data_IF_249813377096
#
_entry.id   IF_249813377096
#
_cell.length_a   1.000
_cell.length_b   1.000
_cell.length_c   1.000
_cell.angle_alpha   90.00
_cell.angle_beta   90.00
_cell.angle_gamma   90.00
#
_symmetry.space_group_name_H-M   'P 1'
#
loop_
_entity.id
_entity.type
_entity.pdbx_description
1 polymer ?
#
# COMPACT_ATOMS: atom_id res chain seq x y z
N UNK A 1 -2.63 -0.90 -12.35
CA UNK A 1 -3.56 -0.85 -10.94
C UNK A 1 -3.00 -2.07 -10.14
N UNK A 2 -2.69 -2.35 -9.25
CA UNK A 2 -2.49 -3.63 -8.73
C UNK A 2 -3.61 -4.09 -7.36
N UNK A 3 -4.17 -5.20 -7.36
CA UNK A 3 -5.45 -5.49 -6.82
C UNK A 3 -6.33 -4.45 -6.41
N UNK A 4 -6.21 -3.60 -7.70
CA UNK A 4 -7.45 -2.26 -8.16
C UNK A 4 -7.51 -1.17 -7.81
N UNK A 5 -5.94 -0.75 -6.87
CA UNK A 5 -5.67 0.28 -6.56
C UNK A 5 -4.18 0.90 -7.14
N UNK A 6 -3.68 2.26 -6.95
CA UNK A 6 -2.60 2.67 -7.38
C UNK A 6 -1.88 2.36 -6.16
N UNK A 7 -0.68 2.24 -6.59
CA UNK A 7 0.77 1.74 -5.92
C UNK A 7 1.29 2.74 -6.25
N UNK A 8 2.70 3.40 -5.61
CA UNK A 8 3.68 4.26 -6.08
C UNK A 8 4.86 3.37 -5.69
N UNK A 9 6.28 4.27 -6.25
CA UNK A 9 7.51 3.70 -5.49
C UNK A 9 7.73 5.32 -5.04
N UNK A 10 8.79 5.09 -4.47
CA UNK A 10 9.57 6.06 -3.58
C UNK A 10 9.86 7.48 -4.36
N UNK A 11 9.54 7.35 -5.48
CA UNK A 11 9.93 8.79 -6.74
C UNK A 11 8.46 8.73 -7.30
N UNK A 12 7.47 8.71 -6.59
CA UNK A 12 6.10 8.78 -6.58
C UNK A 12 5.28 8.04 -8.32
N UNK A 13 6.46 7.27 -8.55
CA UNK A 13 6.27 6.46 -10.19
C UNK A 13 5.33 5.89 -9.68
N UNK A 14 4.12 5.37 -10.74
CA UNK A 14 2.60 4.54 -10.27
C UNK A 14 3.69 3.00 -10.91
N UNK A 15 3.33 1.90 -9.59
CA UNK A 15 3.58 0.84 -10.03
C UNK A 15 2.37 -0.16 -10.57
N UNK A 16 2.91 -0.90 -12.07
CA UNK A 16 2.49 -1.32 -13.32
C UNK A 16 2.80 -2.84 -12.23
N UNK A 17 2.10 -3.95 -13.80
CA UNK A 17 2.20 -5.42 -13.05
C UNK A 17 3.63 -5.80 -13.41
N UNK A 18 4.38 -4.68 -14.57
CA UNK A 18 5.26 -4.80 -15.32
C UNK A 18 6.26 -4.67 -13.87
N UNK A 19 6.48 -3.24 -13.60
CA UNK A 19 7.42 -2.73 -12.79
C UNK A 19 7.55 -3.10 -10.91
N UNK A 20 6.15 -4.27 -10.79
CA UNK A 20 5.95 -4.78 -10.06
C UNK A 20 6.94 -6.10 -9.30
N UNK A 21 7.66 -6.40 -9.65
CA UNK A 21 8.56 -7.32 -9.36
C UNK A 21 9.88 -6.32 -8.62
N UNK A 22 10.35 -5.09 -9.39
CA UNK A 22 11.26 -4.10 -8.85
C UNK A 22 10.61 -3.02 -7.84
N UNK A 23 9.50 -3.22 -7.51
CA UNK A 23 9.24 -2.25 -7.00
C UNK A 23 7.94 -2.35 -5.64
N UNK A 24 7.85 -3.92 -5.47
CA UNK A 24 7.28 -4.27 -4.55
C UNK A 24 8.10 -4.58 -3.20
N UNK A 25 7.58 -4.50 -1.93
CA UNK A 25 6.50 -3.99 -1.67
C UNK A 25 6.57 -2.18 -2.03
N UNK A 26 5.36 -1.77 -2.13
CA UNK A 26 4.98 -0.46 -2.96
C UNK A 26 5.56 1.12 -1.81
N UNK A 27 6.13 1.88 -1.92
CA UNK A 27 6.36 2.79 -1.00
C UNK A 27 5.02 3.63 -0.58
N UNK A 28 4.75 3.80 -1.48
CA UNK A 28 2.81 4.86 -1.18
C UNK A 28 1.79 4.23 -2.02
N UNK A 29 0.67 4.23 -1.48
CA UNK A 29 -0.57 3.61 -2.08
C UNK A 29 -1.83 4.68 -1.85
N UNK A 30 -2.69 4.26 -3.39
CA UNK A 30 -3.38 5.56 -3.12
C UNK A 30 -4.91 4.98 -1.90
N UNK A 31 -5.52 5.66 -1.72
CA UNK A 31 -6.51 5.22 -0.54
C UNK A 31 -7.95 5.63 -1.60
N UNK A 32 -8.94 5.20 -1.17
CA UNK A 32 -10.32 5.44 -1.79
C UNK A 32 -11.02 6.82 -1.93
N UNK A 33 -10.25 7.19 -0.55
CA UNK A 33 -10.48 9.03 -0.06
C UNK A 33 -9.56 9.78 -1.32
N UNK A 34 -8.87 9.20 -2.36
CA UNK A 34 -7.44 9.49 -3.17
C UNK A 34 -6.24 10.31 -2.23
N UNK A 35 -6.42 9.49 -0.90
CA UNK A 35 -5.02 10.31 -0.19
C UNK A 35 -3.85 8.94 -0.34
N UNK A 36 -2.69 9.34 -0.28
CA UNK A 36 -1.57 8.79 -0.55
C UNK A 36 -1.10 8.81 0.47
N UNK A 37 -1.01 7.26 1.11
CA UNK A 37 -0.23 6.75 2.32
C UNK A 37 0.48 6.21 1.95
N UNK A 38 1.58 6.35 2.97
CA UNK A 38 3.26 6.16 2.97
C UNK A 38 3.35 5.02 3.93
N UNK A 39 3.79 3.92 3.36
CA UNK A 39 4.65 3.01 3.98
C UNK A 39 4.71 2.72 5.46
N UNK A 40 4.61 2.30 6.13
CA UNK A 40 5.08 1.97 7.63
C UNK A 40 5.06 0.57 8.15
N UNK A 41 6.02 0.24 8.52
CA UNK A 41 6.80 -1.27 9.03
C UNK A 41 6.28 -1.33 10.39
N UNK A 42 5.94 -2.67 10.74
CA UNK A 42 5.41 -2.75 11.91
C UNK A 42 7.08 -4.29 12.81
N UNK A 43 6.67 -3.88 13.97
CA UNK A 43 8.01 -4.38 14.63
C UNK A 43 8.36 -6.17 13.94
N UNK A 44 7.35 -6.65 13.59
CA UNK A 44 7.59 -7.88 13.14
C UNK A 44 8.21 -8.03 12.13
N UNK A 45 8.29 -7.19 11.14
CA UNK A 45 8.70 -7.08 9.50
C UNK A 45 7.30 -6.99 8.75
N UNK A 46 6.22 -6.58 9.26
CA UNK A 46 5.33 -6.32 8.25
C UNK A 46 4.87 -5.14 7.73
N UNK A 47 4.69 -4.67 6.37
CA UNK A 47 4.00 -3.25 6.29
C UNK A 47 2.82 -2.99 5.89
N UNK A 48 2.35 -2.10 6.56
CA UNK A 48 1.09 -1.13 6.53
C UNK A 48 0.87 -0.03 6.13
N UNK A 49 -0.29 0.43 6.03
CA UNK A 49 -0.32 2.07 5.34
C UNK A 49 -1.63 1.93 6.37
N UNK A 50 -1.49 3.46 6.81
CA UNK A 50 -3.04 3.77 7.49
C UNK A 50 -3.58 4.59 6.95
N UNK A 51 -4.84 5.21 7.01
CA UNK A 51 -5.05 6.43 6.03
C UNK A 51 -5.80 7.30 7.77
N UNK A 52 -5.19 8.25 7.62
CA UNK A 52 -5.73 9.05 8.68
C UNK A 52 -7.46 9.87 8.43
N UNK A 53 -7.65 9.98 7.50
CA UNK A 53 -9.15 10.33 7.11
C UNK A 53 -9.93 9.47 7.61
N UNK A 54 -9.83 8.43 6.51
CA UNK A 54 -10.61 7.45 6.24
C UNK A 54 -10.62 6.01 7.77
N UNK A 55 -9.49 6.75 8.20
CA UNK A 55 -9.31 5.13 9.83
C UNK A 55 -8.51 4.00 9.04
N UNK A 56 -8.75 3.56 7.55
CA UNK A 56 -8.53 2.12 7.12
C UNK A 56 -7.03 1.86 7.22
N UNK A 57 -6.99 0.67 7.76
CA UNK A 57 -5.79 0.06 7.88
C UNK A 57 -5.50 -1.07 6.58
N UNK A 58 -4.36 -0.66 5.83
CA UNK A 58 -4.22 -1.50 4.77
C UNK A 58 -3.23 -2.32 5.28
N UNK A 59 -2.68 -3.51 4.80
CA UNK A 59 -1.48 -4.29 5.31
C UNK A 59 -0.92 -5.32 4.52
N UNK A 60 -0.25 -6.01 4.07
CA UNK A 60 0.60 -6.42 3.05
C UNK A 60 0.70 -8.20 3.62
N UNK A 61 -0.23 -8.85 2.71
CA UNK A 61 -0.17 -10.44 2.96
C UNK A 61 0.45 -11.03 1.66
N UNK A 62 1.11 -11.77 1.59
CA UNK A 62 1.78 -12.57 0.94
C UNK A 62 1.85 -12.19 -0.24
N UNK A 63 2.48 -10.95 -0.35
CA UNK A 63 2.79 -10.17 -1.50
C UNK A 63 2.06 -9.50 -2.05
N UNK A 64 0.44 -8.93 -1.75
CA UNK A 64 -0.86 -8.46 -2.03
C UNK A 64 -1.10 -7.09 -0.60
N UNK A 65 -1.96 -6.23 -0.98
CA UNK A 65 -2.52 -5.36 -0.41
C UNK A 65 -3.75 -5.50 0.37
N UNK A 66 -3.64 -6.30 1.40
CA UNK A 66 -5.63 -6.20 1.86
C UNK A 66 -6.05 -5.28 2.58
N UNK A 67 -7.02 -5.21 3.10
CA UNK A 67 -8.02 -4.20 4.06
C UNK A 67 -7.75 -5.00 5.22
N UNK A 68 -7.16 -4.27 6.15
CA UNK A 68 -7.20 -4.91 7.45
C UNK A 68 -8.88 -4.65 7.98
N UNK A 69 -9.84 -5.71 7.91
CA UNK A 69 -10.57 -5.28 8.93
C UNK A 69 -10.88 -5.61 10.02
N UNK A 70 -10.10 -4.64 11.21
CA UNK A 70 -10.46 -4.27 12.30
C UNK A 70 -11.56 -4.32 12.63
N UNK A 71 -12.39 -4.97 13.37
CA UNK A 71 -13.68 -5.47 13.37
C UNK A 71 -14.17 -3.92 14.91
#
# INVERSE_FOLDING_TARGET
MIDGRECFNPMMVPITEFSKGLSWPPTYIKCDCSEILRRSQRGNGSYYWKCPTCEKLFTMTMGRIILDKTK
#
